data_IF_984503552790
#
_entry.id   IF_984503552790
#
_cell.length_a   1.000
_cell.length_b   1.000
_cell.length_c   1.000
_cell.angle_alpha   90.00
_cell.angle_beta   90.00
_cell.angle_gamma   90.00
#
_symmetry.space_group_name_H-M   'P 1'
#
loop_
_entity.id
_entity.type
_entity.pdbx_description
1 polymer ?
#
# COMPACT_ATOMS: atom_id res chain seq x y z
N UNK A 1 14.34 21.46 -15.66
CA UNK A 1 13.06 22.76 -15.39
C UNK A 1 13.75 24.06 -14.82
N UNK A 2 13.71 25.21 -15.67
CA UNK A 2 14.15 26.32 -14.86
C UNK A 2 13.19 26.79 -13.54
N UNK A 3 13.61 27.33 -12.78
CA UNK A 3 12.84 27.73 -11.87
C UNK A 3 11.27 28.61 -11.64
N UNK A 4 11.66 29.61 -12.80
CA UNK A 4 10.51 30.13 -12.94
C UNK A 4 9.21 29.08 -13.64
N UNK A 5 9.90 28.44 -14.57
CA UNK A 5 8.73 27.82 -15.41
C UNK A 5 8.25 26.73 -14.40
N UNK A 6 8.69 26.22 -13.40
CA UNK A 6 8.33 24.88 -12.32
C UNK A 6 7.92 26.20 -11.43
N UNK A 7 7.66 27.00 -11.14
CA UNK A 7 7.32 28.49 -10.24
C UNK A 7 5.39 28.05 -11.03
N UNK A 8 5.39 28.33 -12.19
CA UNK A 8 4.32 28.69 -12.74
C UNK A 8 3.63 27.32 -13.24
N UNK A 9 4.13 26.30 -12.78
CA UNK A 9 3.84 24.68 -12.97
C UNK A 9 2.46 24.54 -11.41
N UNK A 10 3.88 24.59 -10.43
CA UNK A 10 3.81 23.86 -8.73
C UNK A 10 3.15 25.47 -8.12
N UNK A 11 2.82 26.16 -8.86
CA UNK A 11 2.16 28.10 -7.60
C UNK A 11 3.36 27.71 -6.26
N UNK A 12 4.50 27.35 -7.13
CA UNK A 12 5.65 27.63 -4.98
C UNK A 12 6.02 28.66 -5.59
N UNK A 13 6.41 29.47 -5.44
CA UNK A 13 7.19 30.98 -5.25
C UNK A 13 8.91 30.48 -5.76
N UNK A 14 9.49 31.05 -6.58
CA UNK A 14 10.63 31.12 -7.18
C UNK A 14 11.97 31.00 -6.02
N UNK A 15 12.06 31.72 -5.16
CA UNK A 15 12.49 32.46 -3.67
C UNK A 15 12.60 30.65 -2.84
N UNK A 16 11.22 31.00 -2.35
CA UNK A 16 10.98 29.86 -1.73
C UNK A 16 11.85 28.12 -1.97
N UNK A 17 11.75 27.76 -3.47
CA UNK A 17 12.46 26.86 -4.05
C UNK A 17 13.77 26.69 -3.56
N UNK A 18 14.09 28.12 -4.45
CA UNK A 18 16.11 28.36 -3.81
C UNK A 18 16.05 28.09 -2.93
N UNK A 19 15.69 28.48 -1.91
CA UNK A 19 16.15 28.53 -0.07
C UNK A 19 15.63 27.08 0.37
N UNK A 20 14.98 26.14 -0.26
CA UNK A 20 14.90 24.84 0.26
C UNK A 20 16.21 24.31 -0.27
N UNK A 21 16.29 24.31 -2.06
CA UNK A 21 17.33 23.78 -2.13
C UNK A 21 18.99 24.37 -1.61
N UNK A 22 18.99 25.37 -1.38
CA UNK A 22 19.94 25.93 -0.86
C UNK A 22 19.93 24.76 0.90
N UNK A 23 18.91 25.21 1.26
CA UNK A 23 18.93 24.26 2.79
C UNK A 23 19.31 22.90 2.88
N UNK A 24 18.31 21.95 2.08
CA UNK A 24 19.08 20.94 1.39
C UNK A 24 20.53 20.85 1.69
N UNK A 25 20.61 21.33 0.41
CA UNK A 25 22.63 21.55 -0.29
C UNK A 25 23.56 21.75 1.22
N UNK A 26 23.40 22.56 1.64
CA UNK A 26 24.25 23.46 3.09
C UNK A 26 24.19 23.02 4.23
N UNK A 27 22.74 21.85 4.43
CA UNK A 27 22.32 21.34 5.75
C UNK A 27 23.25 19.85 5.73
N UNK A 28 24.09 19.47 6.64
CA UNK A 28 24.50 18.28 6.70
C UNK A 28 24.43 17.60 8.69
N UNK A 29 23.89 16.58 8.51
CA UNK A 29 23.34 15.71 7.89
C UNK A 29 21.75 16.31 7.14
N UNK A 30 21.33 15.89 6.02
CA UNK A 30 20.15 16.67 5.52
C UNK A 30 19.31 15.27 5.55
N UNK A 31 17.99 15.30 5.83
CA UNK A 31 17.18 13.94 5.62
C UNK A 31 15.72 14.01 4.65
N UNK A 32 15.31 13.52 4.25
CA UNK A 32 14.32 13.56 3.33
C UNK A 32 13.10 12.62 3.44
N UNK A 33 12.01 12.78 4.66
CA UNK A 33 11.11 11.85 4.74
C UNK A 33 9.74 12.08 3.60
N UNK A 34 9.35 10.60 2.80
CA UNK A 34 8.22 10.62 1.95
C UNK A 34 7.19 9.68 2.51
N UNK A 35 6.08 9.28 2.37
CA UNK A 35 5.14 8.90 2.33
C UNK A 35 4.25 8.53 1.49
N UNK A 36 3.92 7.33 1.54
CA UNK A 36 2.94 6.90 -0.07
C UNK A 36 2.07 7.35 -0.55
N UNK A 37 1.54 8.71 0.37
CA UNK A 37 0.45 10.09 -0.53
C UNK A 37 1.18 9.75 -1.96
N UNK A 38 2.68 10.51 -2.12
CA UNK A 38 2.77 10.99 -2.93
C UNK A 38 3.19 10.50 -4.34
N UNK A 39 2.58 8.88 -3.90
CA UNK A 39 2.89 8.50 -5.53
C UNK A 39 1.45 7.58 -5.76
N UNK A 40 0.36 8.21 -5.25
CA UNK A 40 -0.76 7.54 -5.65
C UNK A 40 -1.32 8.26 -6.20
N UNK A 41 -1.10 9.40 -7.21
CA UNK A 41 -1.59 9.80 -8.61
C UNK A 41 -0.87 9.51 -9.54
N UNK A 42 -1.39 10.01 -10.96
CA UNK A 42 -0.30 9.66 -12.08
C UNK A 42 0.76 10.66 -12.01
N UNK A 43 1.97 10.18 -12.65
CA UNK A 43 3.11 10.88 -12.35
C UNK A 43 3.83 10.61 -10.80
N UNK A 44 2.77 9.99 -10.31
CA UNK A 44 3.68 10.05 -8.62
C UNK A 44 5.14 9.14 -8.74
N UNK A 45 5.15 8.04 -9.45
CA UNK A 45 6.02 7.12 -8.91
C UNK A 45 7.67 8.14 -9.65
N UNK A 46 7.61 9.39 -10.57
CA UNK A 46 8.32 10.28 -10.93
C UNK A 46 8.52 10.98 -10.39
N UNK A 47 7.75 11.77 -9.65
CA UNK A 47 8.09 12.68 -8.80
C UNK A 47 8.69 12.27 -7.17
N UNK A 48 8.34 10.62 -7.00
CA UNK A 48 9.40 9.75 -5.80
C UNK A 48 11.03 9.92 -6.46
N UNK A 49 10.89 9.23 -7.62
CA UNK A 49 12.21 9.36 -7.78
C UNK A 49 12.89 10.38 -8.31
N UNK A 50 12.35 11.65 -8.68
CA UNK A 50 13.25 13.06 -8.78
C UNK A 50 13.45 12.97 -7.93
N UNK A 51 12.60 13.05 -6.55
CA UNK A 51 13.51 13.40 -4.80
C UNK A 51 13.98 12.52 -4.32
N UNK A 52 14.23 11.56 -5.11
CA UNK A 52 15.13 10.08 -4.52
C UNK A 52 17.00 10.73 -5.46
N UNK A 53 16.98 11.14 -6.06
CA UNK A 53 17.77 11.75 -6.90
C UNK A 53 18.35 12.90 -5.61
N UNK A 54 18.11 13.74 -5.34
CA UNK A 54 18.39 14.67 -4.58
C UNK A 54 19.88 14.90 -3.47
N UNK A 55 19.61 13.36 -2.35
CA UNK A 55 20.42 12.91 -1.01
C UNK A 55 21.66 12.39 -2.42
N UNK A 56 21.47 12.10 -3.94
CA UNK A 56 22.64 12.02 -4.29
C UNK A 56 23.67 12.78 -4.71
N UNK A 57 22.94 13.85 -5.24
CA UNK A 57 23.52 15.43 -5.66
C UNK A 57 24.16 15.97 -4.62
N UNK A 58 22.99 16.22 -3.42
CA UNK A 58 24.08 16.83 -2.12
C UNK A 58 24.95 16.32 -1.32
N UNK A 59 24.96 14.69 -1.69
CA UNK A 59 26.09 13.70 -1.12
C UNK A 59 25.25 13.71 0.28
N UNK A 60 23.61 13.78 0.89
CA UNK A 60 23.36 13.37 2.27
C UNK A 60 23.26 11.77 2.19
N UNK A 61 23.29 11.07 1.48
CA UNK A 61 23.88 9.60 1.86
C UNK A 61 24.96 8.94 2.01
N UNK A 62 26.34 10.00 2.55
CA UNK A 62 27.02 9.78 2.95
C UNK A 62 27.40 9.80 4.74
N UNK A 63 26.26 10.46 5.20
CA UNK A 63 25.93 10.91 6.59
C UNK A 63 24.74 10.21 6.97
N UNK A 64 25.59 9.74 8.21
CA UNK A 64 24.68 8.90 9.58
C UNK A 64 23.05 9.93 9.47
N UNK A 65 22.16 9.27 9.40
CA UNK A 65 20.87 9.56 9.49
C UNK A 65 20.45 10.93 8.05
N UNK A 66 21.58 11.03 7.27
CA UNK A 66 21.17 11.13 6.01
C UNK A 66 20.66 10.37 4.57
N UNK A 67 20.22 11.33 3.74
CA UNK A 67 19.60 10.73 2.41
C UNK A 67 17.93 10.81 2.37
N UNK A 68 17.66 9.49 2.04
CA UNK A 68 15.80 9.43 1.72
C UNK A 68 15.01 8.17 2.42
N UNK A 69 14.03 8.77 3.09
CA UNK A 69 13.39 7.35 3.62
C UNK A 69 11.78 7.60 2.94
N UNK A 70 11.20 6.72 2.19
CA UNK A 70 9.84 6.18 2.18
C UNK A 70 9.37 4.74 3.06
N UNK A 71 10.21 4.28 2.96
CA UNK A 71 9.37 2.99 3.71
C UNK A 71 11.24 2.11 3.89
N UNK A 72 10.85 1.81 5.20
CA UNK A 72 12.03 0.37 6.27
C UNK A 72 11.95 -1.21 5.82
N UNK A 73 10.51 -1.23 4.80
CA UNK A 73 10.30 -2.62 4.78
C UNK A 73 11.21 -3.50 3.77
N UNK A 74 12.05 -2.70 3.16
CA UNK A 74 13.34 -3.56 2.44
C UNK A 74 14.60 -4.02 2.67
N UNK A 75 14.59 -3.59 4.40
CA UNK A 75 16.03 -3.74 5.23
C UNK A 75 15.48 -5.04 6.02
N UNK A 76 14.41 -5.54 6.05
CA UNK A 76 14.08 -6.55 6.90
C UNK A 76 14.58 -8.00 5.60
N UNK A 77 15.16 -8.55 6.46
CA UNK A 77 15.41 -9.64 5.06
C UNK A 77 14.89 -11.25 5.11
N UNK A 78 13.46 -10.68 4.98
CA UNK A 78 12.53 -11.84 4.82
C UNK A 78 12.70 -13.18 4.08
N UNK A 79 12.97 -14.35 4.44
CA UNK A 79 12.90 -15.30 3.23
C UNK A 79 11.78 -15.84 2.92
N UNK A 80 10.92 -14.34 2.08
CA UNK A 80 10.04 -14.80 0.77
C UNK A 80 9.79 -16.51 -0.02
N UNK A 81 11.08 -16.39 -0.71
CA UNK A 81 10.74 -17.64 -1.25
C UNK A 81 10.79 -18.93 -0.65
N UNK A 82 10.98 -19.23 0.84
CA UNK A 82 10.76 -20.34 1.49
C UNK A 82 9.55 -20.47 1.83
N UNK A 83 8.99 -19.42 1.84
CA UNK A 83 7.32 -18.80 2.77
C UNK A 83 6.04 -18.95 1.73
N UNK A 84 6.77 -18.61 0.59
CA UNK A 84 5.91 -18.52 -1.12
C UNK A 84 6.07 -20.21 -1.58
N UNK A 85 7.20 -20.45 -1.65
CA UNK A 85 7.44 -21.81 -2.46
C UNK A 85 7.30 -21.62 -4.07
N UNK A 86 7.86 -20.76 -4.77
CA UNK A 86 8.03 -20.47 -5.79
C UNK A 86 7.97 -21.96 -6.74
N UNK A 87 8.67 -22.86 -5.91
CA UNK A 87 9.29 -24.51 -6.74
C UNK A 87 8.07 -24.79 -6.92
N UNK A 88 6.82 -24.67 -6.36
CA UNK A 88 5.44 -25.32 -6.09
C UNK A 88 4.55 -24.84 -7.02
N UNK A 89 4.83 -24.05 -8.11
CA UNK A 89 4.06 -22.74 -8.90
C UNK A 89 3.78 -23.60 -10.38
N UNK A 90 2.38 -23.52 -10.49
CA UNK A 90 2.50 -24.77 -12.09
C UNK A 90 3.42 -23.77 -13.39
N UNK A 91 4.08 -24.75 -14.02
CA UNK A 91 4.33 -23.93 -15.17
C UNK A 91 3.92 -22.98 -15.92
N UNK A 92 2.73 -22.84 -16.01
CA UNK A 92 1.80 -22.01 -16.37
C UNK A 92 1.67 -20.76 -15.18
N UNK A 93 2.64 -19.87 -15.47
CA UNK A 93 2.40 -18.46 -14.62
C UNK A 93 1.02 -17.99 -14.47
N UNK A 94 0.32 -17.98 -14.00
CA UNK A 94 -0.83 -17.38 -13.62
C UNK A 94 -1.00 -15.47 -13.96
N UNK A 95 -1.86 -15.18 -14.71
CA UNK A 95 -2.05 -13.51 -14.53
C UNK A 95 -2.36 -13.06 -13.28
N UNK A 96 -1.78 -12.00 -13.77
CA UNK A 96 -2.33 -10.67 -12.48
C UNK A 96 -3.11 -9.50 -12.82
N UNK A 97 -4.32 -9.45 -11.87
CA UNK A 97 -5.18 -8.25 -12.32
C UNK A 97 -4.50 -7.03 -11.71
N UNK A 98 -4.86 -6.05 -12.41
CA UNK A 98 -4.82 -4.87 -11.44
C UNK A 98 -5.87 -4.43 -10.19
N UNK A 99 -5.40 -4.68 -8.94
CA UNK A 99 -6.29 -4.63 -7.97
C UNK A 99 -7.13 -3.00 -8.20
N UNK A 100 -6.25 -2.05 -8.73
CA UNK A 100 -7.36 -0.89 -8.73
C UNK A 100 -7.99 -0.82 -10.13
N UNK A 101 -8.27 -2.38 -10.82
CA UNK A 101 -9.27 -2.25 -11.84
C UNK A 101 -10.24 -3.71 -11.64
N UNK A 102 -10.33 -4.06 -10.30
CA UNK A 102 -10.75 -4.97 -10.03
C UNK A 102 -12.55 -4.86 -9.96
N UNK A 103 -12.92 -3.87 -10.28
CA UNK A 103 -14.25 -3.68 -10.96
C UNK A 103 -14.97 -4.08 -12.52
N UNK A 104 -13.71 -3.48 -13.10
CA UNK A 104 -13.66 -4.07 -14.31
C UNK A 104 -13.58 -5.05 -14.77
N UNK A 105 -12.71 -5.73 -13.71
CA UNK A 105 -11.72 -7.16 -14.20
C UNK A 105 -13.05 -8.11 -13.82
N UNK A 106 -13.65 -7.77 -12.85
CA UNK A 106 -14.98 -8.81 -12.21
C UNK A 106 -15.85 -8.88 -13.23
N UNK A 107 -16.14 -7.72 -14.40
CA UNK A 107 -17.34 -7.62 -14.74
C UNK A 107 -16.87 -7.95 -16.62
N UNK A 108 -15.44 -8.25 -16.42
CA UNK A 108 -14.82 -8.22 -17.77
C UNK A 108 -15.60 -9.79 -18.49
N UNK A 109 -16.01 -9.94 -19.83
CA UNK A 109 -16.09 -11.55 -20.29
C UNK A 109 -14.64 -11.78 -20.96
N UNK A 110 -15.06 -13.28 -21.10
CA UNK A 110 -13.88 -13.91 -21.51
C UNK A 110 -13.20 -13.06 -22.89
N UNK A 111 -12.01 -13.71 -23.03
CA UNK A 111 -11.18 -13.06 -24.47
C UNK A 111 -9.66 -13.29 -24.74
N UNK A 112 -9.19 -13.66 -25.46
CA UNK A 112 -7.90 -14.49 -26.24
C UNK A 112 -6.87 -13.35 -25.47
N UNK A 113 -7.38 -11.83 -24.91
CA UNK A 113 -6.58 -10.93 -24.41
C UNK A 113 -6.43 -10.89 -22.72
N UNK A 114 -7.46 -10.91 -21.96
CA UNK A 114 -7.97 -11.04 -20.72
C UNK A 114 -7.64 -12.49 -20.37
N UNK A 115 -8.25 -13.77 -21.30
CA UNK A 115 -7.92 -14.90 -20.38
C UNK A 115 -9.39 -15.32 -19.96
N UNK A 116 -9.61 -16.33 -19.14
CA UNK A 116 -10.95 -16.81 -18.50
C UNK A 116 -11.43 -15.65 -17.74
N UNK A 117 -13.17 -16.09 -17.89
CA UNK A 117 -13.87 -14.88 -16.68
C UNK A 117 -13.34 -15.25 -15.00
N UNK A 118 -13.23 -14.28 -14.51
CA UNK A 118 -13.26 -14.69 -13.14
C UNK A 118 -14.73 -14.57 -12.38
N UNK A 119 -14.63 -15.99 -11.69
CA UNK A 119 -15.24 -17.02 -11.54
C UNK A 119 -15.96 -17.43 -10.20
N UNK A 120 -14.40 -16.87 -9.53
CA UNK A 120 -13.86 -17.25 -8.04
C UNK A 120 -13.12 -16.50 -7.75
N UNK A 121 -13.18 -15.99 -6.66
CA UNK A 121 -12.66 -14.92 -5.78
C UNK A 121 -12.58 -15.13 -4.19
N UNK A 122 -11.04 -15.13 -3.37
CA UNK A 122 -11.24 -15.54 -2.62
C UNK A 122 -10.38 -14.10 -1.56
N UNK A 123 -11.08 -13.62 -0.66
CA UNK A 123 -10.62 -12.02 -0.39
C UNK A 123 -9.80 -12.48 1.01
N UNK A 124 -8.89 -11.65 1.50
CA UNK A 124 -8.20 -12.27 3.05
C UNK A 124 -7.44 -10.64 3.24
N UNK A 125 -7.47 -10.39 4.61
CA UNK A 125 -6.94 -9.20 4.52
C UNK A 125 -7.31 -7.88 3.88
N UNK A 126 -8.21 -7.95 3.29
CA UNK A 126 -8.74 -6.88 2.28
C UNK A 126 -10.14 -6.44 2.39
N UNK A 127 -10.84 -5.31 2.14
CA UNK A 127 -12.28 -4.64 1.68
C UNK A 127 -11.83 -4.32 0.58
N UNK A 128 -12.25 -5.00 -0.67
CA UNK A 128 -11.81 -4.42 -2.02
C UNK A 128 -13.49 -3.34 -2.16
N UNK A 129 -14.63 -3.76 -1.70
CA UNK A 129 -15.85 -3.06 -1.30
C UNK A 129 -16.09 -1.23 -1.24
N UNK A 130 -15.47 -1.68 -0.22
CA UNK A 130 -15.12 -0.19 0.82
C UNK A 130 -14.06 0.44 -0.11
N UNK A 131 -12.40 -0.13 -0.26
CA UNK A 131 -11.59 0.84 -0.42
C UNK A 131 -11.20 1.04 -1.99
N UNK A 132 -11.76 0.18 -2.66
CA UNK A 132 -11.06 -0.27 -4.65
C UNK A 132 -11.71 0.94 -4.99
N UNK A 133 -11.22 1.58 -5.93
CA UNK A 133 -11.25 3.00 -6.93
C UNK A 133 -12.54 1.94 -8.00
N UNK A 134 -13.29 3.69 -8.56
CA UNK A 134 -15.14 3.16 -9.07
C UNK A 134 -15.61 2.13 -8.27
N UNK A 135 -15.75 2.39 -6.86
CA UNK A 135 -16.60 1.71 -6.39
C UNK A 135 -18.35 1.20 -6.68
N UNK A 136 -18.60 1.64 -7.83
CA UNK A 136 -19.73 1.33 -8.30
C UNK A 136 -19.68 0.27 -9.17
N UNK A 137 -18.09 0.38 -10.28
CA UNK A 137 -18.44 -1.10 -10.66
C UNK A 137 -17.43 -2.22 -10.13
N UNK A 138 -17.28 -1.71 -8.60
CA UNK A 138 -16.75 -2.92 -7.89
C UNK A 138 -18.30 -3.64 -7.13
N UNK A 139 -18.49 -2.52 -6.65
CA UNK A 139 -20.18 -3.19 -5.89
C UNK A 139 -20.64 -4.31 -7.22
N UNK A 140 -21.01 -3.78 -8.62
CA UNK A 140 -21.65 -4.76 -9.36
C UNK A 140 -20.92 -6.11 -9.83
N UNK A 141 -19.31 -5.83 -9.68
CA UNK A 141 -18.43 -7.21 -9.90
C UNK A 141 -18.87 -8.00 -8.42
N UNK A 142 -19.23 -7.83 -7.56
CA UNK A 142 -19.15 -8.39 -6.08
C UNK A 142 -20.52 -8.98 -6.29
N UNK A 143 -21.65 -8.24 -6.30
CA UNK A 143 -23.10 -8.51 -7.04
C UNK A 143 -23.28 -9.71 -7.80
N UNK A 144 -21.95 -10.28 -8.48
CA UNK A 144 -22.73 -11.24 -9.57
C UNK A 144 -22.95 -12.50 -9.07
N UNK A 145 -23.63 -12.88 -9.68
CA UNK A 145 -24.83 -14.17 -8.96
C UNK A 145 -23.80 -15.48 -9.60
N UNK A 146 -23.11 -15.18 -10.39
CA UNK A 146 -22.36 -16.52 -10.82
C UNK A 146 -20.65 -15.66 -10.64
N UNK A 147 -20.26 -15.63 -9.33
CA UNK A 147 -19.06 -15.48 -9.07
C UNK A 147 -19.12 -15.83 -7.37
N UNK A 148 -18.48 -16.80 -7.03
CA UNK A 148 -18.10 -17.30 -6.51
C UNK A 148 -16.99 -16.69 -5.30
N UNK A 149 -17.49 -16.23 -4.12
CA UNK A 149 -16.80 -15.20 -3.23
C UNK A 149 -16.79 -15.89 -2.13
N UNK A 150 -15.49 -15.86 -1.61
CA UNK A 150 -14.92 -16.87 0.28
C UNK A 150 -14.23 -15.25 0.58
N UNK A 151 -14.86 -14.57 2.05
CA UNK A 151 -13.94 -13.78 2.56
C UNK A 151 -13.53 -14.12 3.94
N UNK A 152 -12.28 -13.85 4.12
CA UNK A 152 -11.46 -14.07 5.62
C UNK A 152 -11.17 -12.72 6.20
N UNK A 153 -12.45 -12.56 7.19
CA UNK A 153 -12.54 -11.70 7.87
C UNK A 153 -12.54 -11.28 9.54
N UNK A 154 -12.22 -10.34 10.15
CA UNK A 154 -12.57 -10.46 11.52
C UNK A 154 -14.13 -10.06 11.48
N UNK A 155 -14.36 -9.27 10.45
CA UNK A 155 -15.72 -8.29 11.08
C UNK A 155 -16.45 -8.86 9.51
N UNK A 156 -18.36 -8.60 9.85
CA UNK A 156 -18.28 -8.19 8.48
C UNK A 156 -18.55 -7.21 7.76
N UNK A 157 -17.61 -7.45 6.88
CA UNK A 157 -17.35 -5.73 5.89
C UNK A 157 -18.36 -6.12 5.11
N UNK A 158 -18.37 -4.39 4.12
CA UNK A 158 -19.14 -4.45 2.92
C UNK A 158 -18.61 -5.86 1.86
N UNK A 159 -17.02 -5.77 2.25
CA UNK A 159 -16.79 -6.95 1.10
C UNK A 159 -17.45 -8.32 1.57
N UNK A 160 -17.72 -9.03 2.87
CA UNK A 160 -18.18 -9.73 3.36
C UNK A 160 -19.52 -10.23 3.03
N UNK A 161 -20.33 -8.81 3.46
CA UNK A 161 -21.61 -8.66 2.55
C UNK A 161 -21.77 -9.34 1.09
N UNK A 162 -21.03 -9.24 0.56
CA UNK A 162 -21.22 -10.18 -0.98
C UNK A 162 -20.73 -11.42 -0.70
N UNK A 163 -20.24 -11.93 0.31
CA UNK A 163 -19.64 -13.38 0.30
C UNK A 163 -20.78 -14.43 -0.26
N UNK A 164 -20.47 -15.59 -0.40
CA UNK A 164 -20.81 -16.73 -0.09
C UNK A 164 -20.48 -17.53 0.84
N UNK A 165 -19.69 -17.75 1.36
CA UNK A 165 -18.67 -17.82 2.15
C UNK A 165 -17.44 -17.05 3.31
N UNK A 166 -18.03 -16.72 4.51
CA UNK A 166 -17.23 -16.24 5.41
C UNK A 166 -16.79 -17.04 6.26
N UNK A 167 -15.26 -16.75 6.90
CA UNK A 167 -14.02 -17.66 6.91
C UNK A 167 -13.55 -16.76 8.32
N UNK A 168 -14.44 -17.17 9.40
CA UNK A 168 -13.43 -16.02 10.56
C UNK A 168 -12.27 -16.20 11.17
N UNK A 169 -11.43 -14.99 10.90
CA UNK A 169 -9.88 -14.92 10.88
C UNK A 169 -9.49 -15.13 12.37
N UNK A 170 -8.32 -15.46 12.78
CA UNK A 170 -7.95 -14.45 13.92
C UNK A 170 -7.32 -12.96 14.17
N UNK A 171 -7.56 -12.82 14.95
CA UNK A 171 -6.63 -11.09 15.67
C UNK A 171 -5.40 -11.53 15.90
N UNK A 172 -4.10 -11.02 16.05
CA UNK A 172 -2.89 -10.84 16.45
C UNK A 172 -2.55 -11.25 17.59
N UNK A 173 -3.91 -11.61 18.49
CA UNK A 173 -3.72 -11.63 19.72
C UNK A 173 -3.81 -13.44 20.24
N UNK A 174 -4.29 -13.98 18.77
CA UNK A 174 -4.90 -15.21 18.94
C UNK A 174 -3.91 -16.27 17.48
N UNK A 175 -2.49 -15.35 17.71
CA UNK A 175 -2.12 -16.56 16.21
C UNK A 175 -0.46 -16.09 16.95
N UNK A 176 0.61 -17.30 16.24
CA UNK A 176 1.36 -16.37 16.12
C UNK A 176 1.87 -15.90 14.61
N UNK A 177 2.53 -14.83 14.59
CA UNK A 177 3.59 -14.08 13.41
C UNK A 177 4.69 -13.14 14.23
N UNK A 178 5.03 -12.63 13.15
CA UNK A 178 6.28 -11.94 13.10
C UNK A 178 5.88 -10.71 12.85
N UNK A 179 6.51 -9.42 13.06
CA UNK A 179 5.81 -7.75 13.13
C UNK A 179 6.98 -7.45 12.95
N UNK A 180 6.67 -6.56 11.48
CA UNK A 180 7.54 -5.76 10.97
C UNK A 180 7.35 -3.93 11.06
N UNK A 181 8.22 -2.81 11.76
CA UNK A 181 7.64 -1.54 11.50
C UNK A 181 8.05 -0.73 10.69
N UNK A 182 7.62 0.05 10.28
CA UNK A 182 8.00 1.72 9.78
C UNK A 182 9.11 2.74 10.52
N UNK A 183 8.67 2.66 11.76
CA UNK A 183 9.48 3.14 12.47
C UNK A 183 10.31 3.03 13.72
N UNK A 184 11.27 1.42 13.37
CA UNK A 184 12.21 1.29 14.07
C UNK A 184 12.78 0.11 13.36
N UNK A 185 13.44 -0.88 13.36
CA UNK A 185 14.54 -1.41 12.71
C UNK A 185 14.40 -3.29 13.34
N UNK A 186 13.26 -3.54 14.37
CA UNK A 186 13.33 -4.31 15.34
C UNK A 186 12.08 -5.46 14.35
N UNK A 187 12.39 -6.43 14.46
CA UNK A 187 11.60 -7.90 14.23
C UNK A 187 11.25 -7.98 15.89
N UNK A 188 9.67 -8.25 15.52
CA UNK A 188 9.07 -8.73 17.43
C UNK A 188 8.22 -9.99 16.60
N UNK A 189 8.56 -10.80 17.55
CA UNK A 189 7.72 -12.09 17.90
C UNK A 189 5.83 -11.85 18.07
N UNK A 190 5.28 -12.25 17.87
CA UNK A 190 4.11 -11.91 18.17
C UNK A 190 3.51 -13.32 18.66
N UNK A 191 2.94 -13.65 19.82
CA UNK A 191 2.35 -15.22 20.39
C UNK A 191 1.15 -14.93 20.78
N UNK A 192 0.48 -15.84 20.55
CA UNK A 192 -1.24 -15.93 21.25
C UNK A 192 -1.39 -15.51 22.99
N UNK A 193 -1.72 -14.50 22.91
CA UNK A 193 -1.95 -14.24 24.36
C UNK A 193 -3.28 -15.12 24.75
N UNK A 194 -4.20 -15.47 23.68
CA UNK A 194 -5.23 -15.90 24.16
C UNK A 194 -6.08 -17.11 23.20
N UNK A 195 -7.14 -17.99 23.37
CA UNK A 195 -6.95 -18.73 22.56
C UNK A 195 -8.47 -17.93 21.52
N UNK A 196 -8.11 -18.60 20.07
CA UNK A 196 -9.39 -18.21 19.18
C UNK A 196 -10.40 -18.06 19.60
N UNK A 197 -11.41 -17.30 19.16
CA UNK A 197 -12.74 -16.84 19.56
C UNK A 197 -13.55 -17.58 18.56
N UNK A 198 -14.41 -18.56 19.67
CA UNK A 198 -15.42 -19.38 18.83
C UNK A 198 -14.73 -20.23 17.93
N UNK A 199 -14.95 -19.51 16.45
CA UNK A 199 -14.62 -20.67 15.17
C UNK A 199 -13.48 -20.33 14.47
N UNK A 200 -13.07 -18.74 14.93
CA UNK A 200 -11.79 -18.35 14.43
C UNK A 200 -10.60 -19.16 13.91
N UNK A 201 -10.07 -18.88 13.02
CA UNK A 201 -8.72 -20.01 12.38
C UNK A 201 -7.61 -18.97 12.13
N UNK A 202 -6.27 -18.98 12.05
CA UNK A 202 -5.15 -18.20 11.62
C UNK A 202 -5.61 -18.55 10.32
N UNK A 203 -5.13 -17.72 9.48
CA UNK A 203 -5.43 -17.40 7.73
C UNK A 203 -4.24 -18.69 7.22
N UNK A 204 -3.57 -19.03 7.51
CA UNK A 204 -2.50 -20.36 7.42
C UNK A 204 -3.11 -21.00 8.25
N UNK A 205 -3.92 -21.59 8.52
CA UNK A 205 -4.87 -22.38 9.47
C UNK A 205 -5.93 -22.66 8.14
N UNK A 206 -6.33 -22.04 7.91
CA UNK A 206 -7.40 -21.90 7.09
C UNK A 206 -6.84 -22.48 5.43
N UNK A 207 -6.12 -21.87 5.23
CA UNK A 207 -5.05 -22.05 3.80
C UNK A 207 -4.72 -23.98 4.24
N UNK A 208 -3.86 -24.02 5.10
CA UNK A 208 -3.93 -25.55 5.62
C UNK A 208 -4.82 -26.66 5.17
N UNK A 209 -5.83 -26.08 5.87
CA UNK A 209 -6.95 -26.99 5.33
C UNK A 209 -8.01 -26.61 3.91
N UNK A 210 -7.83 -25.87 3.66
CA UNK A 210 -8.09 -25.53 1.59
C UNK A 210 -6.57 -27.01 1.10
N UNK A 211 -5.61 -26.79 0.90
CA UNK A 211 -4.47 -27.70 0.75
C UNK A 211 -5.11 -28.57 0.70
N UNK A 212 -4.95 -28.98 2.18
CA UNK A 212 -5.64 -30.55 2.55
C UNK A 212 -6.55 -31.53 1.72
N UNK A 213 -7.39 -30.68 1.48
CA UNK A 213 -8.99 -30.82 0.91
C UNK A 213 -8.77 -30.75 -0.47
N UNK A 214 -8.27 -29.87 -1.17
CA UNK A 214 -7.06 -29.73 -3.09
C UNK A 214 -5.93 -31.24 -2.91
N UNK A 215 -5.84 -31.89 -1.73
CA UNK A 215 -4.91 -33.13 -2.18
C UNK A 215 -3.59 -32.97 -2.05
N UNK A 216 -3.44 -31.33 -1.72
CA UNK A 216 -1.71 -31.28 -1.59
C UNK A 216 -1.08 -31.86 -0.30
N UNK A 217 0.06 -32.62 -0.76
CA UNK A 217 1.14 -33.25 0.08
C UNK A 217 2.29 -32.96 0.49
N UNK A 218 2.57 -31.87 -0.30
CA UNK A 218 3.78 -31.05 0.17
C UNK A 218 4.12 -30.94 1.62
N UNK A 219 4.89 -31.12 2.11
CA UNK A 219 4.97 -31.21 3.58
C UNK A 219 5.17 -29.30 3.98
N UNK A 220 5.68 -28.45 3.02
CA UNK A 220 5.37 -27.01 3.80
C UNK A 220 3.94 -26.81 3.80
N UNK A 221 2.71 -27.47 3.76
CA UNK A 221 1.10 -27.26 3.57
C UNK A 221 0.82 -27.98 5.15
N UNK A 222 1.87 -28.54 5.72
CA UNK A 222 1.35 -29.24 7.09
C UNK A 222 2.21 -27.98 8.01
N UNK A 223 2.91 -27.21 7.79
CA UNK A 223 4.13 -26.29 8.33
C UNK A 223 2.76 -25.32 9.81
N UNK A 224 2.99 -25.76 10.76
CA UNK A 224 2.19 -24.87 11.84
C UNK A 224 3.00 -22.81 11.98
N UNK A 225 1.83 -22.51 12.37
CA UNK A 225 2.37 -21.23 12.19
C UNK A 225 3.36 -20.62 12.90
N UNK A 226 4.01 -21.24 14.16
CA UNK A 226 5.18 -21.73 14.74
C UNK A 226 5.98 -21.42 14.01
N UNK A 227 6.34 -22.70 13.10
CA UNK A 227 7.35 -22.88 11.97
C UNK A 227 7.68 -22.38 11.05
N UNK A 228 5.98 -21.41 10.28
CA UNK A 228 6.63 -20.29 9.72
C UNK A 228 7.09 -19.02 10.09
N UNK A 229 6.79 -18.66 11.22
CA UNK A 229 7.39 -17.55 12.09
C UNK A 229 9.09 -17.68 12.20
N UNK A 230 9.31 -18.96 12.50
CA UNK A 230 11.43 -19.85 12.48
C UNK A 230 11.67 -19.80 11.12
N UNK A 231 10.52 -19.87 9.88
CA UNK A 231 11.12 -19.81 8.84
C UNK A 231 10.83 -18.49 8.30
N UNK A 232 10.59 -17.33 8.89
CA UNK A 232 10.14 -16.24 7.98
C UNK A 232 11.60 -15.08 7.94
N UNK A 233 12.72 -15.73 8.92
CA UNK A 233 14.29 -14.78 8.29
C UNK A 233 14.86 -15.99 8.72
N UNK A 234 14.51 -17.48 8.64
CA UNK A 234 15.91 -18.43 8.89
C UNK A 234 17.08 -17.74 9.36
N UNK A 235 18.54 -17.58 9.04
CA UNK A 235 19.28 -17.80 10.10
C UNK A 235 19.73 -15.91 10.76
N UNK A 236 19.11 -14.91 9.29
CA UNK A 236 18.83 -13.60 9.63
C UNK A 236 18.84 -12.75 10.70
N UNK A 237 17.80 -13.83 11.65
CA UNK A 237 17.13 -13.50 13.02
C UNK A 237 17.22 -14.58 13.69
N UNK A 238 18.24 -14.37 14.92
CA UNK A 238 18.41 -15.00 16.17
C UNK A 238 16.94 -14.92 16.89
N UNK A 239 15.97 -16.41 16.55
CA UNK A 239 14.89 -16.90 17.51
C UNK A 239 14.88 -17.58 18.14
N UNK A 240 16.11 -17.69 19.02
CA UNK A 240 16.16 -17.81 20.22
C UNK A 240 16.10 -16.58 21.01
N UNK A 241 16.63 -15.38 20.33
CA UNK A 241 16.73 -13.85 21.08
C UNK A 241 15.65 -13.28 20.64
N UNK A 242 14.70 -13.91 19.66
CA UNK A 242 13.13 -13.56 19.39
C UNK A 242 11.93 -14.39 20.77
N UNK A 243 12.34 -15.45 21.28
CA UNK A 243 11.49 -16.47 22.33
C UNK A 243 11.83 -15.93 23.48
N UNK A 244 12.80 -15.27 23.94
CA UNK A 244 13.26 -15.11 24.91
C UNK A 244 13.06 -13.55 25.63
N UNK A 245 13.31 -12.22 23.97
CA UNK A 245 13.19 -10.87 24.59
C UNK A 245 12.01 -10.31 24.08
N UNK A 246 11.13 -11.49 22.95
CA UNK A 246 10.12 -10.70 22.28
C UNK A 246 10.60 -10.14 21.35
N UNK A 247 11.73 -9.72 20.95
CA UNK A 247 12.11 -8.17 19.59
C UNK A 247 13.69 -9.14 19.45
N UNK A 248 13.92 -8.81 18.34
CA UNK A 248 15.34 -8.73 17.64
C UNK A 248 15.58 -7.49 16.63
N UNK A 249 16.42 -6.55 17.22
CA UNK A 249 16.57 -5.29 16.44
C UNK A 249 18.04 -5.97 15.46
N UNK A 250 17.86 -5.31 13.87
CA UNK A 250 18.74 -5.68 12.79
C UNK A 250 19.91 -5.03 12.95
N UNK A 251 21.23 -5.45 12.62
CA UNK A 251 22.25 -5.04 12.64
C UNK A 251 22.48 -4.47 11.27
N UNK A 252 22.05 -3.22 10.88
CA UNK A 252 21.80 -2.12 10.06
C UNK A 252 23.26 -1.19 10.24
N UNK A 253 23.91 -0.79 8.53
CA UNK A 253 25.10 -0.30 8.61
C UNK A 253 24.04 1.65 9.08
N UNK A 254 24.86 2.25 9.74
CA UNK A 254 24.33 3.81 9.70
C UNK A 254 24.17 4.93 8.80
N UNK A 255 24.92 4.62 7.71
CA UNK A 255 25.02 5.30 6.38
C UNK A 255 25.20 4.04 5.83
N UNK A 256 23.79 3.11 5.15
CA UNK A 256 23.74 1.89 3.92
C UNK A 256 24.62 2.13 2.30
N UNK A 257 24.66 3.48 2.20
CA UNK A 257 24.66 4.41 0.89
C UNK A 257 26.01 4.96 1.01
N UNK A 258 26.62 4.40 2.04
CA UNK A 258 28.17 5.98 2.13
C UNK A 258 28.91 5.33 0.96
N UNK A 259 29.43 4.34 0.39
CA UNK A 259 30.52 3.56 -0.32
C UNK A 259 29.86 3.32 -1.46
N UNK A 260 28.60 4.07 -1.70
CA UNK A 260 27.08 3.00 -2.87
C UNK A 260 26.78 1.87 -2.46
N UNK A 261 26.56 1.05 -3.39
CA UNK A 261 25.70 -0.08 -2.94
C UNK A 261 24.76 -0.18 -3.55
N UNK A 262 24.02 0.48 -3.64
CA UNK A 262 22.46 1.53 -4.35
C UNK A 262 22.02 -0.36 -5.63
N UNK A 263 20.87 -0.66 -5.27
CA UNK A 263 20.53 -1.56 -6.11
C UNK A 263 20.39 -1.47 -7.50
N UNK A 264 21.25 -1.06 -7.99
CA UNK A 264 21.14 -0.85 -9.56
C UNK A 264 22.20 -1.24 -10.52
N UNK A 265 22.18 -1.54 -11.81
CA UNK A 265 23.27 -2.28 -12.57
C UNK A 265 24.76 -1.46 -12.28
N UNK A 266 24.91 -0.10 -11.83
CA UNK A 266 26.22 0.60 -11.69
C UNK A 266 26.61 0.41 -10.33
N UNK A 267 25.45 0.26 -9.72
CA UNK A 267 26.07 -0.14 -7.81
C UNK A 267 25.95 1.43 -7.35
N UNK A 268 25.53 2.53 -8.02
CA UNK A 268 25.15 3.94 -7.78
C UNK A 268 24.23 4.51 -8.37
N UNK A 269 23.95 5.60 -7.37
CA UNK A 269 22.30 6.07 -7.51
C UNK A 269 21.88 6.62 -9.29
N UNK A 270 21.45 5.66 -9.63
CA UNK A 270 20.99 6.12 -11.49
C UNK A 270 20.25 7.19 -11.61
N UNK A 271 20.10 8.44 -12.16
CA UNK A 271 19.47 9.59 -12.49
C UNK A 271 18.54 8.47 -13.62
N UNK A 272 19.02 8.28 -14.64
CA UNK A 272 18.34 7.49 -15.60
C UNK A 272 18.59 6.14 -15.85
N UNK A 273 17.38 5.71 -16.19
CA UNK A 273 16.70 4.40 -15.99
C UNK A 273 16.56 3.69 -17.18
N UNK A 274 17.32 3.11 -17.77
CA UNK A 274 17.69 2.12 -18.89
C UNK A 274 16.52 1.13 -18.88
N UNK A 275 16.26 0.53 -17.62
CA UNK A 275 14.78 -0.31 -17.35
C UNK A 275 13.57 0.45 -17.96
N UNK A 276 13.71 1.59 -17.45
CA UNK A 276 12.17 2.05 -17.72
C UNK A 276 12.23 2.56 -19.10
N UNK A 277 13.04 3.34 -19.60
CA UNK A 277 13.55 3.94 -20.87
C UNK A 277 12.91 2.66 -22.04
N UNK A 278 13.03 1.22 -21.58
CA UNK A 278 13.07 -0.05 -22.61
C UNK A 278 11.69 -0.59 -22.31
N UNK A 279 10.90 -0.18 -21.73
CA UNK A 279 9.64 -0.07 -21.03
C UNK A 279 8.78 0.69 -21.83
N UNK A 280 9.78 1.98 -22.28
CA UNK A 280 8.86 2.78 -23.16
C UNK A 280 8.22 4.22 -21.87
N UNK A 281 9.04 3.94 -21.00
CA UNK A 281 8.16 4.77 -19.72
C UNK A 281 9.53 6.40 -19.71
N UNK A 282 9.30 7.35 -18.75
CA UNK A 282 10.55 8.36 -18.68
C UNK A 282 11.81 7.86 -18.06
N UNK A 283 12.99 7.41 -18.87
CA UNK A 283 14.44 7.03 -18.51
C UNK A 283 15.08 8.11 -17.05
N UNK A 284 14.80 9.30 -17.24
CA UNK A 284 14.78 10.45 -16.42
C UNK A 284 13.34 10.83 -15.96
N UNK A 285 12.78 10.99 -14.55
CA UNK A 285 12.38 11.65 -13.64
C UNK A 285 11.75 13.15 -14.27
N UNK A 286 10.55 13.23 -14.49
CA UNK A 286 9.71 14.00 -15.42
C UNK A 286 8.43 15.21 -14.55
N UNK A 287 8.25 15.73 -14.44
CA UNK A 287 6.46 16.18 -14.66
C UNK A 287 5.86 15.68 -15.18
N UNK A 288 4.93 14.84 -14.60
CA UNK A 288 3.76 14.09 -15.83
C UNK A 288 2.40 14.81 -15.12
N UNK A 289 1.51 15.56 -15.89
CA UNK A 289 0.50 16.44 -15.50
C UNK A 289 -0.54 14.93 -15.12
N UNK A 290 -0.67 15.46 -13.47
CA UNK A 290 -2.44 14.90 -13.29
C UNK A 290 -3.18 15.26 -14.17
N UNK A 291 -3.96 14.25 -15.16
CA UNK A 291 -5.10 14.47 -15.83
C UNK A 291 -6.66 14.37 -15.34
N UNK A 292 -6.49 14.16 -14.01
CA UNK A 292 -8.23 14.79 -13.29
C UNK A 292 -7.62 16.06 -12.86
N UNK A 293 -6.29 16.62 -12.50
CA UNK A 293 -6.74 18.10 -12.90
C UNK A 293 -6.78 19.34 -13.69
N UNK A 294 -5.96 18.54 -14.90
CA UNK A 294 -5.91 18.87 -15.92
C UNK A 294 -7.37 19.12 -17.13
N UNK A 295 -7.92 17.85 -16.61
CA UNK A 295 -9.41 17.63 -17.49
C UNK A 295 -10.44 18.30 -16.49
N UNK A 296 -10.11 18.66 -15.62
CA UNK A 296 -11.41 19.40 -14.70
C UNK A 296 -11.87 20.56 -15.56
N UNK A 297 -12.83 19.66 -16.49
CA UNK A 297 -14.09 20.36 -17.28
C UNK A 297 -14.93 21.78 -16.43
N UNK A 298 -15.26 22.33 -17.34
CA UNK A 298 -16.21 23.37 -16.83
C UNK A 298 -17.57 22.59 -16.03
N UNK A 299 -17.22 21.02 -16.38
CA UNK A 299 -18.45 20.29 -15.51
C UNK A 299 -17.95 19.67 -13.79
N UNK A 300 -16.52 19.34 -13.44
CA UNK A 300 -15.90 19.21 -12.42
C UNK A 300 -14.75 19.76 -12.06
N UNK A 301 -15.35 21.30 -11.79
CA UNK A 301 -14.25 22.65 -11.75
C UNK A 301 -13.09 22.35 -10.33
N UNK A 302 -13.65 21.62 -9.16
CA UNK A 302 -13.39 21.05 -8.58
C UNK A 302 -11.82 19.83 -8.46
N UNK A 303 -10.82 20.23 -7.53
CA UNK A 303 -10.17 19.07 -7.43
C UNK A 303 -10.27 18.56 -6.00
N UNK A 304 -10.53 17.13 -5.50
CA UNK A 304 -10.90 16.64 -4.18
C UNK A 304 -8.93 16.24 -3.89
N UNK A 305 -9.17 16.38 -2.85
CA UNK A 305 -7.85 15.23 -1.77
C UNK A 305 -9.18 14.22 -0.77
N UNK A 306 -8.30 13.10 -0.70
CA UNK A 306 -8.40 12.35 0.26
C UNK A 306 -8.12 11.72 1.17
N UNK A 307 -7.28 12.66 2.04
CA UNK A 307 -6.58 11.84 3.19
C UNK A 307 -6.77 10.87 4.00
N UNK A 308 -6.61 10.11 4.86
CA UNK A 308 -7.01 9.15 5.06
C UNK A 308 -7.21 9.84 6.32
N UNK A 309 -8.33 9.26 7.52
CA UNK A 309 -8.79 9.75 8.68
C UNK A 309 -7.59 9.57 9.79
N UNK A 310 -7.63 10.14 10.83
CA UNK A 310 -6.83 10.00 11.81
C UNK A 310 -6.46 8.60 12.33
N UNK A 311 -7.51 8.36 12.95
CA UNK A 311 -7.86 6.83 14.00
C UNK A 311 -8.67 5.92 12.69
N UNK A 312 -8.37 5.73 11.35
CA UNK A 312 -8.80 4.81 10.64
C UNK A 312 -7.43 4.81 9.35
N UNK A 313 -7.27 3.28 9.23
CA UNK A 313 -6.35 2.84 8.16
C UNK A 313 -7.25 2.84 6.88
N UNK A 314 -7.58 3.57 5.95
CA UNK A 314 -8.61 2.93 4.73
C UNK A 314 -9.84 2.18 5.48
N UNK A 315 -9.73 1.30 5.49
CA UNK A 315 -11.30 0.77 6.52
C UNK A 315 -11.08 -0.60 7.49
N UNK A 316 -9.48 0.07 7.49
CA UNK A 316 -9.17 -0.78 8.90
C UNK A 316 -9.17 -0.14 10.15
N UNK A 317 -9.40 -0.40 11.09
CA UNK A 317 -10.26 -0.23 12.34
C UNK A 317 -11.37 0.67 12.71
N UNK A 318 -12.09 0.87 11.12
CA UNK A 318 -13.52 1.82 11.06
C UNK A 318 -14.50 0.77 11.99
N UNK A 319 -14.67 -0.81 11.99
CA UNK A 319 -15.82 -1.70 13.13
C UNK A 319 -15.07 -1.35 14.83
N UNK A 320 -14.33 -0.51 14.83
CA UNK A 320 -13.85 -0.35 16.35
C UNK A 320 -14.66 0.87 16.70
N UNK A 321 -16.13 0.90 17.53
CA UNK A 321 -16.49 1.70 18.04
C UNK A 321 -16.00 3.07 18.49
N UNK A 322 -15.38 2.94 19.54
CA UNK A 322 -14.53 4.05 20.06
C UNK A 322 -13.50 5.04 19.78
N UNK A 323 -13.29 4.05 18.27
CA UNK A 323 -12.75 5.18 16.93
C UNK A 323 -13.39 5.95 16.32
N UNK A 324 -14.55 5.28 15.99
CA UNK A 324 -15.33 5.92 15.04
C UNK A 324 -16.04 6.92 16.27
N UNK A 325 -16.33 6.59 17.65
CA UNK A 325 -16.70 8.04 18.18
C UNK A 325 -16.03 9.71 18.12
N UNK A 326 -14.25 9.43 17.58
CA UNK A 326 -14.02 10.07 18.07
C UNK A 326 -13.97 10.81 16.64
N UNK A 327 -13.64 10.14 15.31
CA UNK A 327 -13.73 10.50 14.23
C UNK A 327 -15.07 11.37 13.97
N UNK A 328 -16.23 10.61 14.53
CA UNK A 328 -17.44 11.24 13.84
C UNK A 328 -18.10 10.83 12.36
N UNK A 329 -18.33 11.75 12.17
CA UNK A 329 -19.32 11.74 10.68
C UNK A 329 -18.23 12.45 9.62
N UNK A 330 -18.27 11.43 8.49
CA UNK A 330 -17.37 12.51 7.48
C UNK A 330 -17.63 13.66 7.24
N UNK A 331 -16.85 14.15 6.88
CA UNK A 331 -16.45 16.21 6.65
C UNK A 331 -15.91 16.21 5.57
N UNK A 332 -16.05 17.27 4.91
CA UNK A 332 -15.76 18.07 3.72
C UNK A 332 -15.04 19.37 3.99
N UNK A 333 -13.76 19.71 3.90
CA UNK A 333 -13.58 20.63 4.15
C UNK A 333 -13.21 22.12 2.52
N UNK A 334 -13.76 22.58 2.35
CA UNK A 334 -13.98 23.16 1.29
C UNK A 334 -13.20 24.76 1.72
N UNK A 335 -12.78 25.70 0.61
CA UNK A 335 -12.29 27.21 0.45
C UNK A 335 -14.39 27.87 0.71
N UNK A 336 -13.61 28.79 1.62
CA UNK A 336 -15.14 29.62 1.84
C UNK A 336 -15.53 30.32 0.41
N UNK A 337 -14.50 30.70 -0.97
CA UNK A 337 -15.19 31.23 -1.84
C UNK A 337 -15.61 29.93 -2.94
N UNK A 338 -15.35 29.03 -2.49
CA UNK A 338 -16.09 28.04 -4.00
C UNK A 338 -17.77 27.73 -3.01
N UNK A 339 -17.28 27.59 -1.49
CA UNK A 339 -18.69 27.60 -0.39
C UNK A 339 -19.68 28.60 -1.47
N UNK A 340 -19.39 29.74 -0.69
CA UNK A 340 -20.60 30.77 -1.51
C UNK A 340 -20.68 30.87 -2.88
N UNK A 341 -20.32 30.55 -3.50
CA UNK A 341 -20.20 30.55 -5.25
C UNK A 341 -21.69 29.47 -5.08
N UNK A 342 -21.61 28.35 -4.68
CA UNK A 342 -22.24 26.94 -4.67
C UNK A 342 -23.55 27.17 -3.68
N UNK A 343 -23.84 28.53 -2.65
CA UNK A 343 -24.30 28.80 -1.80
C UNK A 343 -24.66 27.28 -0.79
N UNK A 344 -23.56 26.88 -0.38
CA UNK A 344 -23.14 25.83 0.56
C UNK A 344 -22.59 26.69 1.81
N UNK A 345 -23.29 26.34 3.05
CA UNK A 345 -23.36 27.12 4.36
C UNK A 345 -22.93 26.34 5.65
N UNK A 346 -22.09 26.63 6.37
CA UNK A 346 -20.98 25.64 7.23
C UNK A 346 -21.67 24.33 8.21
N UNK A 347 -21.76 23.69 8.08
CA UNK A 347 -22.60 22.07 8.67
C UNK A 347 -23.35 21.50 8.17
N UNK A 348 -23.48 22.09 6.60
CA UNK A 348 -24.36 21.76 5.18
C UNK A 348 -23.92 20.44 4.53
N UNK A 349 -25.25 19.42 4.60
CA UNK A 349 -24.86 18.20 3.95
C UNK A 349 -24.74 18.66 2.51
N UNK A 350 -23.34 17.93 2.08
CA UNK A 350 -23.39 17.89 0.65
C UNK A 350 -23.41 17.07 0.17
N UNK A 351 -23.40 16.61 -1.51
CA UNK A 351 -23.25 16.10 -1.97
C UNK A 351 -21.87 16.09 -2.86
N UNK A 352 -21.30 15.00 -3.11
CA UNK A 352 -20.09 15.19 -3.76
C UNK A 352 -19.94 14.24 -4.54
N UNK A 353 -19.65 14.14 -6.17
CA UNK A 353 -20.07 13.40 -7.17
C UNK A 353 -18.74 13.76 -8.21
N UNK A 354 -18.96 12.92 -9.24
CA UNK A 354 -18.59 13.19 -10.42
C UNK A 354 -18.84 11.43 -11.10
N UNK A 355 -18.60 11.31 -12.46
CA UNK A 355 -18.92 10.61 -13.46
C UNK A 355 -18.97 8.55 -12.93
N UNK A 356 -18.27 8.60 -12.01
CA UNK A 356 -17.85 7.35 -11.34
C UNK A 356 -18.96 7.22 -10.15
N UNK A 357 -19.63 8.31 -9.55
CA UNK A 357 -19.96 7.93 -8.22
C UNK A 357 -20.22 9.43 -8.05
N UNK A 358 -20.97 8.59 -6.55
CA UNK A 358 -21.46 9.95 -4.93
C UNK A 358 -21.42 9.69 -4.18
N UNK A 359 -21.18 10.43 -2.75
CA UNK A 359 -21.43 10.21 -1.86
C UNK A 359 -22.25 11.82 -1.26
N UNK A 360 -22.48 11.47 0.46
CA UNK A 360 -23.10 12.76 1.05
C UNK A 360 -21.89 12.93 2.16
N UNK A 361 -21.43 13.93 2.52
CA UNK A 361 -20.80 14.33 4.13
C UNK A 361 -21.58 15.25 4.32
#
# INVERSE_FOLDING_TARGET
WPPGRAAEVCGVPVQQRVDLARADGTTKPAAIRLNYGMQRVRGGGNAVRAVACLPALTGAWRHRAGGMLLSSSGQFPAQRAALQRPDLMPARTPRTLNMVQIGDDLLREASPAFGPRVEALVVYNSNPVAVAPDSGKVVQGFAREDLFTVVLEHFQTDTADYADFILPATTQLEHWDVHLAYGHTDVLLNRPAIAPLGQARSNAQIFRDLAARMGFTEPCFADSDEALCRQAFGDAVDFALLETQGFATLALPDAPFAEGGFATPSGKCEFFSARLAAQGLDGLPDHLPNHELQGSSAHYPLAMISPPARNFLNSTFVNVQSLRDIEGRPVLEIHPDDALARGIGDGAVVRVFNDRGSYRC
#
